data_IF_183509066630
#
_entry.id   IF_183509066630
#
_cell.length_a   1.000
_cell.length_b   1.000
_cell.length_c   1.000
_cell.angle_alpha   90.00
_cell.angle_beta   90.00
_cell.angle_gamma   90.00
#
_symmetry.space_group_name_H-M   'P 1'
#
loop_
_entity.id
_entity.type
_entity.pdbx_description
1 polymer ?
#
# COMPACT_ATOMS: atom_id res chain seq x y z
N UNK A 1 -26.86 22.55 -17.75
CA UNK A 1 -25.73 22.21 -17.91
C UNK A 1 -25.30 21.79 -16.61
N UNK A 2 -25.28 23.32 -15.67
CA UNK A 2 -24.58 22.63 -14.54
C UNK A 2 -25.24 21.38 -13.66
N UNK A 3 -25.76 21.04 -13.47
CA UNK A 3 -26.59 19.68 -12.95
C UNK A 3 -25.74 18.78 -13.84
N UNK A 4 -25.65 18.61 -14.82
CA UNK A 4 -24.75 17.73 -15.83
C UNK A 4 -23.28 17.82 -15.39
N UNK A 5 -22.85 19.20 -15.33
CA UNK A 5 -21.69 19.25 -14.55
C UNK A 5 -21.37 18.47 -13.76
N UNK A 6 -21.93 18.76 -12.79
CA UNK A 6 -21.85 18.22 -11.32
C UNK A 6 -21.49 16.31 -11.18
N UNK A 7 -22.61 16.01 -11.60
CA UNK A 7 -23.04 14.64 -11.93
C UNK A 7 -21.90 13.84 -12.13
N UNK A 8 -21.34 14.62 -13.29
CA UNK A 8 -19.84 14.15 -14.50
C UNK A 8 -18.74 14.43 -13.19
N UNK A 9 -18.57 15.19 -12.80
CA UNK A 9 -17.32 15.51 -11.78
C UNK A 9 -17.71 15.04 -10.24
N UNK A 10 -18.60 14.23 -10.05
CA UNK A 10 -18.94 13.38 -9.00
C UNK A 10 -18.69 11.95 -9.14
N UNK A 11 -19.22 11.62 -10.82
CA UNK A 11 -18.96 10.02 -10.70
C UNK A 11 -17.69 9.74 -11.72
N UNK A 12 -16.86 10.44 -12.28
CA UNK A 12 -15.81 10.63 -13.29
C UNK A 12 -15.27 9.36 -12.45
N UNK A 13 -14.14 8.11 -13.35
CA UNK A 13 -13.12 7.63 -12.35
C UNK A 13 -11.87 8.30 -12.74
N UNK A 14 -11.22 8.49 -11.67
CA UNK A 14 -9.99 9.33 -12.13
C UNK A 14 -8.81 8.90 -11.71
N UNK A 15 -8.70 7.18 -11.70
CA UNK A 15 -7.52 6.45 -11.03
C UNK A 15 -7.61 6.26 -9.60
N UNK A 16 -6.49 5.53 -9.36
CA UNK A 16 -6.31 5.51 -7.65
C UNK A 16 -7.85 4.96 -6.90
N UNK A 17 -7.93 4.09 -7.49
CA UNK A 17 -9.74 4.32 -6.83
C UNK A 17 -10.64 5.50 -6.85
N UNK A 18 -10.39 6.57 -7.14
CA UNK A 18 -11.15 7.75 -7.04
C UNK A 18 -12.49 7.66 -7.93
N UNK A 19 -13.21 8.19 -7.30
CA UNK A 19 -14.50 8.56 -8.08
C UNK A 19 -14.90 9.43 -7.95
N UNK A 20 -15.27 10.65 -8.56
CA UNK A 20 -15.25 11.98 -8.79
C UNK A 20 -14.05 12.76 -8.44
N UNK A 21 -14.49 14.06 -8.38
CA UNK A 21 -12.95 15.16 -8.25
C UNK A 21 -13.03 15.25 -6.77
N UNK A 22 -13.52 15.33 -5.80
CA UNK A 22 -13.13 15.79 -4.21
C UNK A 22 -12.05 14.26 -3.70
N UNK A 23 -12.47 12.71 -4.27
CA UNK A 23 -12.23 11.41 -4.03
C UNK A 23 -10.75 11.48 -4.87
N UNK A 24 -10.34 12.11 -6.19
CA UNK A 24 -9.47 12.20 -6.77
C UNK A 24 -8.47 13.25 -5.82
N UNK A 25 -9.10 14.72 -5.64
CA UNK A 25 -8.02 15.46 -4.91
C UNK A 25 -7.24 14.65 -3.78
N UNK A 26 -8.37 14.39 -2.76
CA UNK A 26 -7.71 13.64 -1.57
C UNK A 26 -6.55 12.47 -2.32
N UNK A 27 -7.00 11.30 -3.16
CA UNK A 27 -5.77 10.33 -3.37
C UNK A 27 -4.60 11.38 -4.32
N UNK A 28 -4.66 12.06 -4.84
CA UNK A 28 -3.49 12.52 -6.09
C UNK A 28 -2.74 13.49 -4.84
N UNK A 29 -3.37 14.57 -4.19
CA UNK A 29 -2.84 15.96 -3.19
C UNK A 29 -3.20 15.63 -1.80
N UNK A 30 -4.05 14.65 -1.20
CA UNK A 30 -4.00 14.81 -0.34
C UNK A 30 -5.10 16.24 0.78
N UNK A 31 -6.00 16.91 -0.46
CA UNK A 31 -6.31 17.84 0.24
C UNK A 31 -7.92 17.97 -0.55
N UNK A 32 -8.44 18.81 -0.03
CA UNK A 32 -9.97 19.10 -0.77
C UNK A 32 -9.75 19.78 -2.00
N UNK A 33 -11.03 19.58 -2.85
CA UNK A 33 -10.86 19.57 -4.35
C UNK A 33 -11.20 21.23 -4.49
N UNK A 34 -12.15 22.20 -3.56
CA UNK A 34 -11.45 23.17 -2.90
C UNK A 34 -10.32 24.30 -2.98
N UNK A 35 -9.69 23.32 -2.41
CA UNK A 35 -7.89 23.70 -1.85
C UNK A 35 -7.08 23.54 -2.77
N UNK A 36 -7.00 22.66 -4.13
CA UNK A 36 -6.29 22.60 -5.22
C UNK A 36 -6.22 23.91 -5.72
N UNK A 37 -4.45 23.74 -6.28
CA UNK A 37 -4.51 25.02 -7.58
C UNK A 37 -4.47 24.84 -8.51
N UNK A 38 -4.02 25.74 -9.40
CA UNK A 38 -4.54 25.83 -10.43
C UNK A 38 -3.92 24.92 -11.34
N UNK A 39 -2.09 24.33 -11.43
CA UNK A 39 -1.76 23.18 -11.87
C UNK A 39 -2.51 21.96 -11.49
N UNK A 40 -2.75 22.00 -10.31
CA UNK A 40 -3.72 20.32 -9.35
C UNK A 40 -4.76 20.47 -10.58
N UNK A 41 -5.55 21.06 -10.54
CA UNK A 41 -6.96 21.28 -11.43
C UNK A 41 -6.54 20.89 -12.42
N UNK A 42 -5.35 21.31 -13.19
CA UNK A 42 -5.69 21.02 -14.79
C UNK A 42 -4.75 19.47 -14.52
N UNK A 43 -3.85 19.36 -13.37
CA UNK A 43 -3.50 17.91 -13.49
C UNK A 43 -4.81 16.96 -13.58
N UNK A 44 -5.92 16.91 -12.75
CA UNK A 44 -7.21 16.16 -12.68
C UNK A 44 -7.87 16.03 -14.35
N UNK A 45 -7.96 17.55 -14.83
CA UNK A 45 -8.23 17.44 -16.30
C UNK A 45 -8.24 16.29 -17.16
N UNK A 46 -6.58 16.03 -16.75
CA UNK A 46 -5.84 14.64 -17.95
C UNK A 46 -6.60 13.80 -17.84
N UNK A 47 -6.76 13.17 -16.29
CA UNK A 47 -6.66 11.53 -16.13
C UNK A 47 -8.08 10.98 -16.47
N UNK A 48 -9.35 11.76 -17.24
CA UNK A 48 -10.56 11.15 -17.46
C UNK A 48 -10.09 9.89 -19.29
N UNK A 49 -8.73 10.59 -19.91
CA UNK A 49 -8.51 10.23 -21.06
C UNK A 49 -7.46 8.68 -20.80
N UNK A 50 -7.25 8.66 -19.41
CA UNK A 50 -6.33 7.41 -19.28
C UNK A 50 -5.39 7.44 -17.62
N UNK A 51 -5.82 7.25 -16.87
CA UNK A 51 -5.44 7.59 -15.01
C UNK A 51 -4.20 6.88 -15.26
N UNK A 52 -4.09 5.56 -15.48
CA UNK A 52 -2.66 4.99 -15.34
C UNK A 52 -1.83 5.22 -16.00
N UNK A 53 -2.01 6.11 -17.46
CA UNK A 53 -0.91 6.88 -18.18
C UNK A 53 -0.64 8.03 -17.69
N UNK A 54 -1.03 8.65 -16.94
CA UNK A 54 -0.77 10.28 -16.09
C UNK A 54 -0.35 9.77 -14.97
N UNK A 55 -0.24 8.57 -14.16
CA UNK A 55 0.21 8.30 -12.92
C UNK A 55 1.70 9.27 -12.26
N UNK A 56 1.16 9.88 -11.25
CA UNK A 56 2.19 11.21 -11.70
C UNK A 56 3.79 10.69 -10.32
N UNK A 57 3.70 9.43 -10.06
CA UNK A 57 4.74 9.16 -9.70
C UNK A 57 5.35 7.99 -10.28
N UNK A 58 4.18 7.58 -11.48
CA UNK A 58 5.02 5.81 -12.31
C UNK A 58 5.61 6.99 -13.97
N UNK A 59 4.75 7.73 -13.78
CA UNK A 59 5.18 8.91 -15.45
C UNK A 59 5.08 10.27 -15.10
N UNK A 60 5.64 10.61 -14.49
CA UNK A 60 5.85 12.32 -13.63
C UNK A 60 6.01 12.51 -15.22
N UNK A 61 7.13 12.70 -15.90
CA UNK A 61 7.37 13.12 -16.88
C UNK A 61 5.94 13.66 -18.04
N UNK A 62 5.01 12.23 -18.48
CA UNK A 62 4.08 12.68 -19.28
C UNK A 62 3.15 13.21 -18.61
N UNK A 63 2.78 12.98 -17.32
CA UNK A 63 1.96 13.59 -16.76
C UNK A 63 2.08 15.34 -16.79
N UNK A 64 3.45 15.68 -16.50
CA UNK A 64 3.55 17.37 -16.63
C UNK A 64 3.64 17.74 -17.97
N UNK A 65 3.72 16.72 -19.11
CA UNK A 65 3.80 17.39 -20.32
C UNK A 65 1.98 17.55 -20.27
N UNK A 66 1.38 16.69 -20.54
CA UNK A 66 -0.12 16.69 -20.51
C UNK A 66 -0.54 17.64 -19.49
N UNK A 67 -0.41 18.33 -18.35
CA UNK A 67 -0.84 18.94 -17.27
C UNK A 67 -0.56 20.26 -18.37
N UNK A 68 0.94 20.65 -18.69
CA UNK A 68 1.32 21.62 -19.43
C UNK A 68 0.17 21.91 -20.57
N UNK A 69 -0.41 21.20 -21.45
CA UNK A 69 -0.88 20.98 -22.63
C UNK A 69 -2.59 21.65 -22.00
N UNK A 70 -2.70 21.29 -20.91
CA UNK A 70 -4.29 21.77 -20.84
C UNK A 70 -4.23 23.12 -20.13
N UNK A 71 -2.83 23.74 -19.22
CA UNK A 71 -2.86 24.83 -18.68
C UNK A 71 -2.68 25.95 -20.19
N UNK A 72 -1.90 25.62 -21.35
CA UNK A 72 -2.13 26.27 -22.66
C UNK A 72 -3.32 26.58 -23.23
N UNK A 73 -4.37 25.52 -23.45
CA UNK A 73 -5.47 25.21 -23.79
C UNK A 73 -6.01 26.44 -22.80
N UNK A 74 -6.50 26.45 -21.43
CA UNK A 74 -6.60 27.12 -20.64
C UNK A 74 -6.58 28.40 -21.15
N UNK A 75 -4.96 29.21 -20.76
CA UNK A 75 -4.62 30.01 -21.99
C UNK A 75 -5.74 30.53 -23.19
N UNK A 76 -4.95 29.65 -24.36
CA UNK A 76 -5.72 30.05 -25.29
C UNK A 76 -7.08 30.14 -25.80
N UNK A 77 -8.12 30.02 -24.46
CA UNK A 77 -9.10 29.70 -24.30
C UNK A 77 -9.74 31.12 -23.49
N UNK A 78 -8.70 31.85 -22.67
CA UNK A 78 -9.22 33.04 -21.74
C UNK A 78 -9.34 32.99 -20.37
N UNK A 79 -9.02 31.48 -20.11
CA UNK A 79 -9.83 31.01 -18.96
C UNK A 79 -8.84 31.17 -17.47
N UNK A 80 -7.48 31.49 -18.19
CA UNK A 80 -6.45 32.16 -17.26
C UNK A 80 -5.79 33.01 -18.02
N UNK A 81 -4.58 34.24 -17.01
CA UNK A 81 -4.24 34.94 -17.69
C UNK A 81 -2.66 34.63 -18.34
N UNK A 82 -1.82 34.97 -18.81
CA UNK A 82 -0.64 34.87 -18.96
C UNK A 82 0.75 34.56 -17.86
N UNK A 83 -0.01 35.57 -16.95
CA UNK A 83 1.14 35.22 -15.33
C UNK A 83 0.49 33.93 -14.46
N UNK A 84 -0.79 33.68 -15.07
CA UNK A 84 -1.17 32.65 -13.79
C UNK A 84 -0.83 31.53 -14.71
N UNK A 85 -0.80 30.64 -16.25
CA UNK A 85 -0.29 30.45 -16.70
C UNK A 85 1.00 29.89 -16.55
N UNK A 86 1.94 31.32 -16.59
CA UNK A 86 4.17 31.08 -16.54
C UNK A 86 4.10 30.53 -15.02
N UNK A 87 3.53 31.03 -13.77
CA UNK A 87 3.49 30.18 -12.52
C UNK A 87 2.98 28.71 -12.65
N UNK A 88 1.93 28.57 -12.94
CA UNK A 88 1.66 26.87 -12.98
C UNK A 88 1.81 26.22 -13.58
N UNK A 89 2.76 26.69 -14.78
CA UNK A 89 3.61 25.92 -15.61
C UNK A 89 5.08 25.66 -14.82
N UNK A 90 5.36 26.30 -13.81
CA UNK A 90 6.59 26.58 -13.47
C UNK A 90 6.67 25.38 -12.40
N UNK A 91 5.30 25.21 -11.70
CA UNK A 91 4.98 24.81 -10.17
C UNK A 91 5.13 23.18 -10.55
N UNK A 92 5.77 22.38 -9.69
CA UNK A 92 5.42 21.02 -9.72
C UNK A 92 4.54 20.02 -9.61
N UNK A 93 4.19 18.93 -10.07
CA UNK A 93 2.88 18.14 -9.93
C UNK A 93 2.48 18.15 -8.54
N UNK A 94 3.20 18.44 -7.75
CA UNK A 94 2.95 18.12 -6.24
C UNK A 94 2.24 17.03 -5.64
N UNK A 95 2.25 16.21 -6.63
CA UNK A 95 0.83 14.97 -6.23
C UNK A 95 2.10 14.02 -4.95
N UNK A 96 0.74 13.59 -4.28
CA UNK A 96 1.29 12.90 -2.99
C UNK A 96 1.79 11.21 -3.26
N UNK A 97 2.60 10.47 -3.21
CA UNK A 97 2.68 9.12 -3.33
C UNK A 97 1.11 8.63 -2.89
N UNK A 98 0.60 7.51 -3.74
CA UNK A 98 -0.59 7.00 -2.82
C UNK A 98 -0.48 6.75 -1.99
N UNK A 99 -0.99 7.38 -1.04
CA UNK A 99 -1.35 6.95 0.24
C UNK A 99 -2.42 5.52 -0.32
N UNK A 100 -2.04 4.35 -0.18
CA UNK A 100 -2.69 3.52 0.10
C UNK A 100 -3.79 4.02 1.33
N UNK A 101 -4.74 3.85 1.44
CA UNK A 101 -5.61 4.68 2.50
C UNK A 101 -5.74 2.73 3.34
N UNK A 102 -4.89 3.43 4.82
CA UNK A 102 -4.74 2.58 5.73
C UNK A 102 -6.16 2.07 6.20
N UNK A 103 -7.15 1.75 5.63
CA UNK A 103 -7.67 0.47 6.45
C UNK A 103 -7.04 -0.07 7.34
N UNK A 104 -6.68 0.08 8.55
CA UNK A 104 -6.23 -0.18 9.58
C UNK A 104 -7.35 -1.77 9.29
N UNK A 105 -6.63 -2.30 8.53
CA UNK A 105 -7.10 -4.50 8.35
C UNK A 105 -7.37 -4.97 9.20
N UNK A 106 -7.37 -4.19 10.46
CA UNK A 106 -7.46 -4.99 11.63
C UNK A 106 -9.20 -5.92 11.27
N UNK A 107 -8.30 -7.55 12.04
CA UNK A 107 -8.95 -8.56 11.45
C UNK A 107 -9.52 -8.83 9.81
N UNK A 108 -8.55 -8.65 9.08
CA UNK A 108 -8.45 -9.51 7.61
C UNK A 108 -9.21 -10.65 7.23
N UNK A 109 -8.82 -11.68 8.42
CA UNK A 109 -9.22 -12.97 8.43
C UNK A 109 -11.13 -13.19 8.58
N UNK A 110 -11.09 -11.96 9.74
CA UNK A 110 -12.54 -11.85 10.57
C UNK A 110 -13.51 -11.57 9.11
N UNK A 111 -12.80 -10.06 8.40
CA UNK A 111 -14.11 -9.60 7.73
C UNK A 111 -13.94 -10.70 6.18
N UNK A 112 -12.78 -11.38 5.71
CA UNK A 112 -12.82 -12.10 4.81
C UNK A 112 -14.11 -13.64 5.14
N UNK A 113 -13.87 -14.07 6.31
CA UNK A 113 -14.71 -14.91 6.41
C UNK A 113 -16.20 -14.38 6.31
N UNK A 114 -16.17 -13.29 7.01
CA UNK A 114 -17.81 -12.79 6.99
C UNK A 114 -18.12 -12.27 5.36
N UNK A 115 -17.51 -12.19 4.80
CA UNK A 115 -17.69 -12.02 2.84
C UNK A 115 -17.75 -13.29 2.11
N UNK A 116 -17.27 -14.32 3.11
CA UNK A 116 -17.50 -15.77 2.30
C UNK A 116 -18.99 -16.03 2.81
N UNK A 117 -19.26 -16.22 4.17
CA UNK A 117 -20.07 -16.33 4.35
C UNK A 117 -21.64 -15.43 3.70
N UNK A 118 -21.05 -14.30 3.18
CA UNK A 118 -22.20 -13.10 2.36
C UNK A 118 -22.34 -13.42 1.09
N UNK A 119 -21.36 -13.86 0.53
CA UNK A 119 -21.26 -14.04 -0.77
C UNK A 119 -22.12 -15.74 -0.92
N UNK A 120 -21.97 -16.42 -0.21
CA UNK A 120 -23.10 -17.90 -0.09
C UNK A 120 -24.15 -17.42 0.11
N UNK A 121 -24.43 -16.97 0.73
CA UNK A 121 -25.97 -16.45 0.79
C UNK A 121 -26.69 -15.25 0.30
N UNK A 122 -25.58 -14.55 -0.08
CA UNK A 122 -26.74 -13.45 -1.08
C UNK A 122 -26.12 -13.52 -2.39
N UNK A 123 -24.90 -14.20 -2.85
CA UNK A 123 -23.84 -14.23 -4.28
C UNK A 123 -23.16 -13.06 -4.26
N UNK A 124 -22.39 -13.25 -5.17
CA UNK A 124 -21.29 -12.09 -5.50
C UNK A 124 -21.85 -11.02 -5.95
N UNK A 125 -22.40 -11.15 -6.99
CA UNK A 125 -22.42 -9.89 -8.28
C UNK A 125 -24.33 -9.65 -8.34
N UNK A 126 -24.34 -8.24 -8.92
CA UNK A 126 -25.74 -8.00 -9.67
C UNK A 126 -26.85 -9.41 -10.05
N UNK A 127 -26.04 -10.36 -10.96
CA UNK A 127 -26.92 -11.54 -11.56
C UNK A 127 -27.18 -12.24 -10.82
N UNK A 128 -26.68 -12.33 -9.69
CA UNK A 128 -26.94 -13.46 -7.87
C UNK A 128 -27.79 -12.93 -7.69
N UNK A 129 -28.44 -11.61 -7.63
CA UNK A 129 -29.79 -11.23 -6.86
C UNK A 129 -29.48 -9.89 -6.58
N UNK A 130 -30.72 -8.84 -6.18
CA UNK A 130 -30.33 -7.62 -5.37
C UNK A 130 -29.38 -7.23 -4.24
N UNK A 131 -29.34 -8.40 -3.55
CA UNK A 131 -28.55 -8.28 -2.50
C UNK A 131 -27.07 -8.83 -2.76
N UNK A 132 -26.92 -9.17 -3.38
CA UNK A 132 -25.38 -9.77 -3.96
C UNK A 132 -24.34 -8.52 -3.47
N UNK A 133 -23.12 -9.10 -2.66
CA UNK A 133 -21.73 -8.68 -2.02
C UNK A 133 -21.59 -7.07 -2.41
N UNK A 134 -21.57 -7.53 -3.63
CA UNK A 134 -21.05 -6.16 -4.92
C UNK A 134 -21.76 -5.32 -5.34
N UNK A 135 -22.72 -5.72 -5.54
CA UNK A 135 -23.79 -4.86 -6.04
C UNK A 135 -25.32 -4.43 -5.01
N UNK A 136 -25.90 -5.40 -3.90
CA UNK A 136 -26.36 -5.12 -3.37
C UNK A 136 -26.60 -3.81 -2.29
N UNK A 137 -25.72 -2.82 -2.21
CA UNK A 137 -25.34 -1.69 -1.24
C UNK A 137 -25.42 -2.39 0.40
N UNK A 138 -24.91 -3.71 0.90
CA UNK A 138 -25.25 -3.71 2.09
C UNK A 138 -24.64 -3.48 3.24
N UNK A 139 -25.47 -2.97 4.16
CA UNK A 139 -25.06 -2.86 5.74
C UNK A 139 -24.41 -4.17 6.59
N UNK A 140 -23.53 -4.52 6.75
CA UNK A 140 -23.68 -5.51 7.50
C UNK A 140 -22.55 -5.03 9.00
N UNK A 141 -23.45 -5.47 10.36
CA UNK A 141 -23.19 -5.51 11.78
C UNK A 141 -22.64 -6.59 12.03
N UNK A 142 -21.89 -6.78 12.74
CA UNK A 142 -21.11 -8.46 13.12
C UNK A 142 -21.13 -8.26 14.49
N UNK A 143 -20.46 -8.85 15.16
CA UNK A 143 -19.63 -9.17 16.28
C UNK A 143 -18.21 -9.29 16.65
N UNK A 144 -17.42 -8.42 15.29
CA UNK A 144 -16.45 -8.05 15.76
C UNK A 144 -15.93 -7.13 16.96
N UNK A 145 -14.77 -7.42 17.97
CA UNK A 145 -14.59 -6.33 18.56
C UNK A 145 -12.88 -6.28 18.30
N UNK A 146 -12.55 -5.07 17.83
CA UNK A 146 -11.51 -4.33 17.12
C UNK A 146 -10.56 -4.42 18.56
N UNK A 147 -10.93 -4.11 19.98
CA UNK A 147 -9.84 -4.36 20.73
C UNK A 147 -9.15 -6.21 21.00
N UNK A 148 -10.30 -6.90 21.30
CA UNK A 148 -9.70 -7.75 21.43
C UNK A 148 -8.75 -8.70 20.08
N UNK A 149 -9.11 -8.21 18.69
CA UNK A 149 -8.59 -8.80 17.40
C UNK A 149 -7.12 -7.99 17.49
N UNK A 150 -7.27 -6.65 18.21
CA UNK A 150 -5.27 -6.40 17.81
C UNK A 150 -4.56 -7.19 18.97
N UNK A 151 -5.17 -7.19 20.29
CA UNK A 151 -4.61 -7.99 21.38
C UNK A 151 -4.07 -9.67 20.75
N UNK A 152 -5.27 -10.13 20.43
CA UNK A 152 -5.07 -11.42 19.95
C UNK A 152 -3.77 -11.65 18.63
N UNK A 153 -4.15 -10.94 17.68
CA UNK A 153 -3.20 -10.70 16.64
C UNK A 153 -1.85 -10.56 16.93
N UNK A 154 -1.60 -9.69 18.41
CA UNK A 154 -0.19 -9.29 18.35
C UNK A 154 0.14 -10.71 19.63
N UNK A 155 -0.78 -11.34 20.08
CA UNK A 155 -0.50 -12.30 21.20
C UNK A 155 -0.33 -13.62 20.04
N UNK A 156 -0.90 -13.99 18.90
CA UNK A 156 -0.10 -14.95 17.66
C UNK A 156 1.54 -14.52 17.24
N UNK A 157 1.18 -13.54 16.80
CA UNK A 157 2.93 -13.00 16.38
C UNK A 157 3.56 -12.80 16.94
N UNK A 158 3.20 -12.32 18.26
CA UNK A 158 5.01 -12.88 19.27
C UNK A 158 5.05 -14.09 19.82
N UNK A 159 4.05 -15.05 19.74
CA UNK A 159 3.96 -16.35 19.72
C UNK A 159 4.44 -16.73 18.78
N UNK A 160 4.23 -16.40 17.49
CA UNK A 160 5.19 -17.18 16.26
C UNK A 160 6.82 -16.53 15.95
N UNK A 161 6.92 -15.51 16.07
CA UNK A 161 8.30 -15.42 16.49
C UNK A 161 8.78 -15.53 17.45
N UNK A 162 8.59 -15.91 18.20
CA UNK A 162 9.53 -16.60 19.82
C UNK A 162 9.20 -18.08 19.68
N UNK A 163 8.40 -18.80 18.79
CA UNK A 163 8.87 -20.09 18.41
C UNK A 163 9.74 -20.53 17.32
N UNK A 164 9.52 -19.57 16.01
CA UNK A 164 10.52 -19.80 15.44
C UNK A 164 12.06 -18.72 15.73
N UNK A 165 11.99 -18.25 16.81
CA UNK A 165 13.38 -17.43 16.54
C UNK A 165 14.11 -18.62 17.00
N UNK A 166 15.45 -18.42 16.75
CA UNK A 166 17.19 -19.14 16.58
C UNK A 166 16.44 -20.25 15.59
N UNK A 167 15.77 -20.34 14.49
CA UNK A 167 15.91 -21.49 13.78
C UNK A 167 17.38 -20.61 12.28
N UNK A 168 16.85 -19.78 12.75
CA UNK A 168 17.79 -19.27 11.49
C UNK A 168 16.69 -18.45 10.27
N UNK A 169 17.51 -17.19 9.32
CA UNK A 169 16.88 -16.61 8.13
C UNK A 169 16.26 -17.65 7.12
N UNK A 170 14.87 -17.45 6.48
CA UNK A 170 14.31 -18.14 5.54
C UNK A 170 14.07 -17.74 4.40
N UNK A 171 15.40 -16.96 4.25
CA UNK A 171 15.24 -15.70 3.10
C UNK A 171 14.56 -14.39 2.48
N UNK A 172 14.73 -13.77 1.73
CA UNK A 172 13.71 -12.37 1.71
C UNK A 172 12.51 -13.21 1.35
N UNK A 173 11.29 -11.76 1.48
CA UNK A 173 9.83 -11.91 1.53
C UNK A 173 10.25 -12.35 -0.05
N UNK A 174 10.15 -11.18 -1.10
CA UNK A 174 10.15 -11.38 -2.38
C UNK A 174 11.66 -11.54 -3.11
N UNK A 175 11.99 -11.61 -3.91
CA UNK A 175 13.14 -11.27 -5.19
C UNK A 175 12.48 -10.36 -6.22
N UNK A 176 12.88 -9.43 -6.77
CA UNK A 176 12.29 -8.52 -7.58
C UNK A 176 13.74 -7.67 -8.62
N UNK A 177 13.29 -7.63 -9.74
CA UNK A 177 14.45 -7.46 -10.54
C UNK A 177 14.39 -5.66 -10.07
N UNK A 178 15.67 -5.11 -10.39
CA UNK A 178 16.09 -3.60 -10.56
C UNK A 178 16.41 -3.22 -11.99
N UNK A 179 15.88 -2.74 -12.32
CA UNK A 179 16.17 -2.24 -13.68
C UNK A 179 16.56 -0.88 -13.44
N UNK A 180 17.90 0.01 -14.35
CA UNK A 180 18.27 1.40 -14.36
C UNK A 180 18.00 1.55 -12.88
N UNK A 181 18.80 1.34 -12.05
CA UNK A 181 18.95 1.86 -10.64
C UNK A 181 17.38 1.95 -9.81
N UNK A 182 16.56 1.84 -10.59
CA UNK A 182 14.90 2.40 -10.10
C UNK A 182 14.28 1.07 -9.51
N UNK A 183 15.02 1.51 -8.28
CA UNK A 183 14.59 0.54 -6.96
C UNK A 183 13.37 0.66 -6.33
N UNK A 184 12.63 1.86 -6.69
CA UNK A 184 11.46 1.79 -5.81
C UNK A 184 10.07 1.69 -6.59
N UNK A 185 9.92 1.66 -7.69
CA UNK A 185 9.20 0.99 -8.37
C UNK A 185 8.96 0.01 -8.01
N UNK A 186 9.84 -1.22 -8.14
CA UNK A 186 9.49 -2.62 -8.19
C UNK A 186 8.95 -2.89 -6.81
N UNK A 187 9.75 -2.01 -5.50
CA UNK A 187 9.24 -2.57 -3.75
C UNK A 187 7.51 -1.70 -3.87
N UNK A 188 7.48 -0.73 -4.67
CA UNK A 188 5.78 -0.12 -4.98
C UNK A 188 5.12 -1.63 -5.39
N UNK A 189 5.48 -1.91 -6.59
CA UNK A 189 4.26 -2.96 -7.53
C UNK A 189 4.66 -4.06 -6.60
N UNK A 190 5.54 -4.54 -5.65
CA UNK A 190 5.31 -5.24 -4.86
C UNK A 190 4.07 -5.74 -4.18
N UNK A 191 3.38 -4.66 -3.76
CA UNK A 191 2.68 -4.23 -2.37
C UNK A 191 2.69 -4.89 -1.56
N UNK A 192 3.84 -5.11 -0.99
CA UNK A 192 4.13 -6.07 0.26
C UNK A 192 4.59 -4.45 0.88
N UNK A 193 3.51 -5.11 2.35
CA UNK A 193 3.52 -4.04 3.66
C UNK A 193 4.01 -4.82 4.89
N UNK A 194 4.59 -4.03 5.88
CA UNK A 194 4.38 -5.14 7.07
C UNK A 194 4.57 -4.11 8.58
N UNK A 195 3.53 -4.77 9.42
CA UNK A 195 2.99 -3.84 10.28
C UNK A 195 3.28 -4.37 11.70
N UNK A 196 4.25 -5.61 11.83
CA UNK A 196 4.29 -5.43 12.74
C UNK A 196 5.47 -4.66 13.70
N UNK A 197 5.24 -4.18 15.47
CA UNK A 197 6.26 -3.44 15.37
C UNK A 197 6.92 -2.70 14.69
N UNK A 198 8.22 -2.57 14.85
CA UNK A 198 8.74 -1.57 14.43
C UNK A 198 9.27 -2.36 13.13
N UNK A 199 8.93 -3.27 12.50
CA UNK A 199 9.68 -4.56 11.00
C UNK A 199 8.71 -2.96 10.08
N UNK A 200 10.04 -2.80 9.11
CA UNK A 200 9.68 -2.41 7.51
C UNK A 200 10.05 -3.47 6.49
N UNK A 201 9.37 -3.46 5.68
CA UNK A 201 10.14 -4.35 4.51
C UNK A 201 11.27 -3.30 3.49
N UNK A 202 12.02 -3.67 3.52
CA UNK A 202 13.34 -3.28 2.60
C UNK A 202 13.44 -3.60 1.40
N UNK A 203 14.19 -2.89 0.20
CA UNK A 203 15.11 -3.67 -0.80
C UNK A 203 16.20 -3.49 -1.10
N UNK A 204 16.79 -4.54 -0.87
CA UNK A 204 18.35 -4.40 -0.78
C UNK A 204 18.54 -3.64 -2.65
N UNK A 205 19.35 -2.65 -2.34
CA UNK A 205 19.70 -1.80 -3.58
C UNK A 205 21.03 -2.04 -3.86
N UNK A 206 21.96 -2.24 -3.37
CA UNK A 206 23.50 -3.06 -3.52
C UNK A 206 24.23 -3.30 -2.21
N UNK A 207 25.41 -3.50 -2.48
CA UNK A 207 26.43 -3.50 -1.24
C UNK A 207 27.52 -3.46 -1.05
N UNK A 208 27.84 -2.22 -0.15
CA UNK A 208 29.05 -1.09 0.19
C UNK A 208 30.09 -1.46 1.25
N UNK A 209 31.02 -2.84 0.71
CA UNK A 209 32.14 -3.12 1.41
C UNK A 209 30.94 -4.03 2.71
N UNK A 210 31.00 -3.26 3.73
CA UNK A 210 30.90 -4.34 4.89
C UNK A 210 29.03 -3.90 5.13
N UNK A 211 28.13 -3.45 4.21
CA UNK A 211 26.87 -3.47 4.60
C UNK A 211 26.34 -3.72 2.94
N UNK A 212 24.80 -3.56 3.04
CA UNK A 212 24.08 -3.54 2.48
C UNK A 212 23.57 -2.57 2.01
N UNK A 213 23.08 -1.89 1.13
CA UNK A 213 22.40 -0.50 1.51
C UNK A 213 20.82 -1.33 0.89
N UNK A 214 19.92 -0.16 1.63
CA UNK A 214 18.72 -0.38 1.70
C UNK A 214 17.61 0.59 0.95
N UNK A 215 16.45 0.56 0.54
CA UNK A 215 15.74 1.39 0.22
C UNK A 215 13.91 1.20 0.71
N UNK A 216 13.32 2.06 0.91
CA UNK A 216 12.28 1.93 1.49
C UNK A 216 10.83 2.52 0.42
N UNK A 217 9.68 1.96 0.97
CA UNK A 217 8.70 2.45 0.25
C UNK A 217 8.11 4.07 0.46
N UNK A 218 9.37 4.95 1.37
CA UNK A 218 9.13 6.25 1.31
C UNK A 218 9.97 7.30 0.61
N UNK A 219 10.91 6.52 -0.14
CA UNK A 219 12.15 6.37 -0.99
C UNK A 219 13.77 6.86 -0.06
N UNK A 220 13.14 6.95 0.56
CA UNK A 220 14.23 6.84 1.71
C UNK A 220 14.85 5.88 1.62
N UNK A 221 16.64 5.75 2.20
CA UNK A 221 17.59 4.68 1.91
C UNK A 221 17.86 4.68 3.58
N UNK A 222 18.39 3.91 4.06
CA UNK A 222 18.78 2.88 4.88
C UNK A 222 20.46 1.79 4.53
N UNK A 223 20.71 1.28 6.31
CA UNK A 223 22.38 0.91 6.27
C UNK A 223 21.57 -0.77 6.54
N UNK A 224 21.76 -1.91 6.29
CA UNK A 224 22.11 -3.15 6.49
C UNK A 224 23.64 -3.52 7.06
N UNK A 225 24.01 -3.32 7.85
CA UNK A 225 25.92 -3.57 8.34
C UNK A 225 25.80 -4.67 9.26
N UNK A 226 26.97 -5.78 8.23
CA UNK A 226 27.10 -6.82 8.30
C UNK A 226 26.65 -7.82 9.89
N UNK A 227 27.17 -7.13 11.06
CA UNK A 227 26.96 -7.66 12.54
C UNK A 227 25.68 -8.02 12.31
N UNK A 228 24.29 -6.92 11.87
CA UNK A 228 23.05 -6.85 12.18
C UNK A 228 22.22 -7.89 10.95
N UNK A 229 23.08 -8.83 10.61
CA UNK A 229 22.74 -9.65 9.48
C UNK A 229 23.42 -10.63 9.88
N UNK A 230 23.41 -10.99 10.82
CA UNK A 230 24.62 -12.53 11.64
C UNK A 230 23.74 -14.16 10.91
N UNK A 231 22.62 -13.73 11.28
CA UNK A 231 21.74 -15.03 11.45
C UNK A 231 21.94 -15.81 10.58
N UNK A 232 22.02 -17.21 10.69
CA UNK A 232 22.18 -18.67 10.43
C UNK A 232 21.04 -18.73 8.76
N UNK A 233 21.62 -19.18 7.60
CA UNK A 233 20.23 -19.45 6.89
C UNK A 233 20.02 -20.76 7.59
N UNK A 234 18.16 -20.86 7.36
CA UNK A 234 17.94 -21.56 7.78
C UNK A 234 17.85 -23.16 6.92
N UNK A 235 18.69 -24.28 7.21
CA UNK A 235 18.63 -25.48 6.47
C UNK A 235 19.27 -25.77 5.59
N UNK A 236 20.18 -24.15 5.45
CA UNK A 236 21.64 -24.22 4.81
C UNK A 236 23.01 -23.33 5.58
N UNK A 237 24.14 -24.01 4.89
CA UNK A 237 25.61 -23.53 5.33
C UNK A 237 25.98 -21.74 5.29
N UNK A 238 26.22 -20.92 6.01
CA UNK A 238 26.33 -19.68 5.89
C UNK A 238 25.42 -18.21 6.91
N UNK A 239 25.48 -17.61 6.64
CA UNK A 239 24.38 -16.39 7.44
C UNK A 239 23.82 -15.80 6.16
N UNK A 240 22.73 -15.08 6.65
CA UNK A 240 21.52 -13.76 6.08
C UNK A 240 23.10 -13.28 5.08
N UNK A 241 23.76 -12.35 5.84
CA UNK A 241 24.83 -11.40 5.47
C UNK A 241 25.02 -12.06 3.77
N UNK A 242 25.73 -13.25 3.61
CA UNK A 242 26.21 -13.67 2.44
C UNK A 242 25.24 -14.47 1.24
N UNK A 243 23.82 -14.54 1.84
CA UNK A 243 22.98 -15.13 1.03
C UNK A 243 21.92 -14.36 0.62
N UNK A 244 21.72 -12.88 1.31
CA UNK A 244 21.31 -11.60 0.56
C UNK A 244 21.92 -11.16 -0.62
N UNK A 245 20.54 -10.83 -1.88
CA UNK A 245 21.79 -10.53 -2.99
C UNK A 245 20.36 -9.20 -3.38
N UNK A 246 21.23 -8.10 -4.22
CA UNK A 246 20.47 -7.03 -4.92
C UNK A 246 19.16 -7.47 -5.14
N UNK A 247 18.16 -6.39 -4.91
CA UNK A 247 16.25 -6.71 -5.41
C UNK A 247 16.29 -7.84 -4.44
N UNK A 248 16.50 -8.44 -3.79
CA UNK A 248 16.02 -9.08 -2.09
C UNK A 248 14.49 -7.72 -1.78
N UNK A 249 13.79 -8.12 -1.12
CA UNK A 249 12.47 -7.64 -0.15
C UNK A 249 13.16 -8.36 1.20
N UNK A 250 13.47 -7.71 2.03
CA UNK A 250 13.22 -8.15 3.44
C UNK A 250 12.72 -7.29 4.53
N UNK A 251 12.85 -8.09 5.48
CA UNK A 251 11.78 -7.54 6.65
C UNK A 251 13.21 -7.09 7.44
N UNK A 252 13.22 -5.96 8.04
CA UNK A 252 14.47 -4.77 8.72
C UNK A 252 13.37 -4.26 9.85
N UNK A 253 14.26 -3.64 11.05
CA UNK A 253 13.89 -3.19 12.40
C UNK A 253 15.06 -1.79 12.25
N UNK A 254 14.90 -0.54 12.74
CA UNK A 254 15.52 -0.12 13.38
C UNK A 254 16.01 -0.63 14.36
N UNK A 255 17.77 0.05 14.29
CA UNK A 255 18.68 -0.52 15.26
C UNK A 255 19.71 0.67 15.23
N UNK A 256 19.87 1.47 16.20
CA UNK A 256 21.15 2.43 16.27
C UNK A 256 21.22 3.46 15.26
N UNK A 257 20.69 4.04 14.24
CA UNK A 257 20.84 4.95 13.16
C UNK A 257 20.87 4.12 11.66
N UNK A 258 20.86 2.67 11.97
CA UNK A 258 20.89 1.60 11.11
C UNK A 258 19.66 1.00 11.12
N UNK A 259 19.67 -0.64 10.44
CA UNK A 259 18.68 -1.43 10.02
C UNK A 259 19.41 -2.92 11.06
N UNK A 260 18.51 -4.06 11.21
CA UNK A 260 18.99 -5.08 11.67
C UNK A 260 17.82 -5.89 10.91
N UNK A 261 18.42 -7.24 10.53
CA UNK A 261 17.18 -7.80 9.71
C UNK A 261 16.92 -8.79 10.62
N UNK A 262 15.49 -8.94 10.03
CA UNK A 262 14.32 -9.66 10.87
C UNK A 262 14.25 -11.01 10.18
N UNK A 263 13.56 -12.06 10.64
CA UNK A 263 13.12 -12.82 10.18
C UNK A 263 11.45 -13.19 10.37
N UNK A 264 10.75 -13.48 9.14
CA UNK A 264 9.50 -13.86 9.29
C UNK A 264 9.19 -14.82 9.49
N UNK A 265 8.20 -15.28 10.85
CA UNK A 265 7.85 -16.67 11.18
C UNK A 265 7.78 -17.43 9.46
N UNK A 266 8.47 -18.80 9.68
CA UNK A 266 7.67 -19.48 8.25
C UNK A 266 6.58 -20.71 9.40
N UNK A 267 6.23 -20.58 9.90
CA UNK A 267 5.70 -21.32 10.84
C UNK A 267 3.98 -20.86 10.82
N UNK A 268 2.92 -21.35 10.78
CA UNK A 268 1.43 -20.44 10.84
C UNK A 268 0.93 -20.83 12.09
N UNK A 269 -0.12 -20.09 12.46
CA UNK A 269 -1.15 -20.55 14.03
C UNK A 269 -2.42 -20.29 13.66
N UNK A 270 -2.95 -20.19 14.24
CA UNK A 270 -4.48 -19.46 14.13
C UNK A 270 -5.15 -19.45 15.53
N UNK A 271 -6.08 -18.60 15.94
CA UNK A 271 -7.30 -19.01 17.58
C UNK A 271 -8.42 -17.94 16.33
N UNK A 272 -9.33 -18.50 17.37
CA UNK A 272 -10.48 -17.73 17.18
C UNK A 272 -10.83 -17.75 18.83
N UNK A 273 -11.86 -16.47 19.10
CA UNK A 273 -12.02 -15.96 20.18
C UNK A 273 -13.63 -16.02 20.02
N UNK A 274 -14.40 -16.18 20.77
CA UNK A 274 -15.55 -16.90 21.11
C UNK A 274 -16.18 -16.82 22.22
N UNK A 275 -17.62 -15.97 21.97
CA UNK A 275 -18.21 -15.26 23.61
C UNK A 275 -19.33 -16.95 23.71
N UNK A 276 -18.59 -17.40 24.92
CA UNK A 276 -19.36 -18.77 25.57
C UNK A 276 -20.64 -19.13 25.48
N UNK A 277 -21.59 -17.75 26.24
CA UNK A 277 -22.61 -17.76 26.13
C UNK A 277 -23.70 -17.64 24.86
N UNK A 278 -22.97 -16.91 23.71
CA UNK A 278 -23.86 -16.45 22.59
C UNK A 278 -22.73 -17.34 21.35
N UNK A 279 -21.58 -18.25 21.55
CA UNK A 279 -21.32 -18.52 20.33
C UNK A 279 -20.69 -17.57 19.13
N UNK A 280 -20.85 -16.30 19.61
CA UNK A 280 -19.99 -15.66 18.76
C UNK A 280 -19.01 -15.08 18.61
N UNK A 281 -18.45 -15.12 17.34
CA UNK A 281 -17.01 -14.90 17.13
C UNK A 281 -16.53 -13.44 17.56
N UNK A 282 -15.54 -13.15 17.95
CA UNK A 282 -15.47 -11.75 18.39
C UNK A 282 -13.97 -11.23 18.08
N UNK A 283 -13.13 -12.31 17.63
CA UNK A 283 -11.68 -12.11 17.11
C UNK A 283 -11.53 -13.48 16.35
N UNK A 284 -10.96 -13.07 15.13
CA UNK A 284 -10.17 -14.51 14.10
C UNK A 284 -9.07 -13.92 13.77
N UNK A 285 -7.98 -14.88 13.89
CA UNK A 285 -5.73 -14.51 13.27
C UNK A 285 -5.93 -15.64 12.44
N UNK A 286 -5.36 -16.21 11.56
CA UNK A 286 -4.97 -16.90 10.93
C UNK A 286 -3.34 -16.96 9.91
N UNK A 287 -2.26 -17.04 10.95
CA UNK A 287 -0.77 -17.02 10.26
C UNK A 287 -0.23 -15.34 10.52
N UNK A 288 1.02 -15.48 10.59
CA UNK A 288 1.41 -14.20 10.94
C UNK A 288 1.63 -12.63 10.30
N UNK A 289 0.97 -13.23 8.83
CA UNK A 289 0.42 -11.73 8.03
C UNK A 289 -0.68 -12.02 6.69
N UNK A 290 -1.58 -11.57 6.45
CA UNK A 290 -2.41 -11.77 5.55
C UNK A 290 -1.73 -11.23 4.27
N UNK A 291 -1.35 -10.44 4.48
CA UNK A 291 -0.34 -9.59 3.05
C UNK A 291 0.85 -10.05 3.03
N UNK A 292 1.44 -10.86 3.49
CA UNK A 292 2.30 -11.81 2.78
C UNK A 292 2.37 -12.82 2.38
N UNK A 293 1.15 -13.27 2.47
CA UNK A 293 0.49 -14.56 1.52
C UNK A 293 0.01 -14.04 0.02
N UNK A 294 0.12 -13.29 -0.36
CA UNK A 294 -1.07 -12.12 -1.22
C UNK A 294 0.04 -12.58 -2.65
#
# INVERSE_FOLDING_TARGET
KDQILELYLNQIALGRNAFGVQSAALAYFGKDAKELTLPQMAYLAILPKGPSNYDPVRNTERAMIRRNYVLNRMLDNGFITRAQHDQANAEPLGAVMRRTPKFESVGGYFVEEVRRQLMAKFGENAKDGPYSVYSGGLWVRTSFDAKLQNLAQQALRDGLVRFDSGRGWNGPIRHVEIEDDNWLQPLLNSNIALDYRDWVAAIVTGKDGTAWSLGFRTGKTGTLPRYAAQMPVRGKGGNAFGAIKTGDIIAVAPDGGTFALRAIPKVSGAFVVEEPASGRVLAMQGGFDDRLQA
#
